data_IF_671345827665
#
_entry.id   IF_671345827665
#
_cell.length_a   1.000
_cell.length_b   1.000
_cell.length_c   1.000
_cell.angle_alpha   90.00
_cell.angle_beta   90.00
_cell.angle_gamma   90.00
#
_symmetry.space_group_name_H-M   'P 1'
#
loop_
_entity.id
_entity.type
_entity.pdbx_description
1 polymer ?
#
# COMPACT_ATOMS: atom_id res chain seq x y z
N UNK A 1 -0.20 -69.43 35.97
CA UNK A 1 0.69 -67.44 35.75
C UNK A 1 1.31 -67.59 35.05
N UNK A 2 0.67 -66.77 34.35
CA UNK A 2 0.80 -65.53 33.03
C UNK A 2 0.76 -64.17 33.47
N UNK A 3 1.47 -63.71 32.93
CA UNK A 3 2.14 -62.39 33.21
C UNK A 3 2.04 -61.64 31.83
N UNK A 4 1.27 -60.57 32.00
CA UNK A 4 0.56 -59.30 30.86
C UNK A 4 1.77 -58.45 31.25
N UNK A 5 2.57 -58.09 30.26
CA UNK A 5 3.31 -57.10 30.38
C UNK A 5 2.41 -55.85 29.25
N UNK A 6 1.97 -54.78 30.03
CA UNK A 6 1.69 -53.56 29.39
C UNK A 6 2.56 -52.93 28.73
N UNK A 7 2.62 -52.14 27.30
CA UNK A 7 3.98 -51.99 27.26
C UNK A 7 2.83 -50.61 26.64
N UNK A 8 3.30 -49.05 27.62
CA UNK A 8 2.99 -48.09 27.10
C UNK A 8 3.67 -47.67 26.37
N UNK A 9 3.33 -47.14 25.29
CA UNK A 9 3.44 -46.54 24.02
C UNK A 9 3.37 -44.90 24.21
N UNK A 10 4.11 -44.30 24.57
CA UNK A 10 4.74 -43.06 24.37
C UNK A 10 4.12 -42.40 23.11
N UNK A 11 3.68 -42.11 22.57
CA UNK A 11 3.45 -41.62 21.21
C UNK A 11 4.50 -40.05 21.55
N UNK A 12 5.77 -40.16 21.01
CA UNK A 12 6.47 -39.12 21.06
C UNK A 12 6.20 -38.26 20.21
N UNK A 13 5.41 -37.01 20.62
CA UNK A 13 5.37 -35.93 19.25
C UNK A 13 6.92 -35.45 18.73
N UNK A 14 6.93 -35.55 17.55
CA UNK A 14 8.15 -35.73 16.85
C UNK A 14 7.87 -34.20 16.70
N UNK A 15 8.76 -33.47 17.28
CA UNK A 15 8.75 -31.48 17.12
C UNK A 15 9.83 -31.81 15.95
N UNK A 16 9.74 -31.06 14.76
CA UNK A 16 10.33 -31.15 13.61
C UNK A 16 11.14 -29.67 13.94
N UNK A 17 12.68 -30.31 14.46
CA UNK A 17 13.87 -29.35 15.00
C UNK A 17 14.47 -28.48 13.72
N UNK A 18 13.92 -27.83 12.94
CA UNK A 18 14.23 -26.97 11.88
C UNK A 18 13.59 -25.57 12.25
N UNK A 19 14.17 -24.63 11.74
CA UNK A 19 13.49 -23.54 12.20
C UNK A 19 12.25 -23.20 11.63
N UNK A 20 11.55 -22.33 12.58
CA UNK A 20 10.30 -21.71 12.06
C UNK A 20 10.21 -20.60 10.75
N UNK A 21 9.32 -21.00 9.50
CA UNK A 21 9.71 -20.24 8.79
C UNK A 21 8.20 -19.83 7.97
N UNK A 22 7.77 -18.29 9.10
CA UNK A 22 6.99 -17.39 8.86
C UNK A 22 6.67 -16.85 7.02
N UNK A 23 5.87 -17.29 6.46
CA UNK A 23 5.14 -16.53 5.42
C UNK A 23 4.77 -15.11 5.38
N UNK A 24 5.47 -13.97 4.65
CA UNK A 24 5.14 -12.40 4.69
C UNK A 24 4.66 -12.43 3.04
N UNK A 25 2.83 -12.48 3.00
CA UNK A 25 2.38 -11.88 1.96
C UNK A 25 2.30 -10.62 1.51
N UNK A 26 2.95 -10.00 0.89
CA UNK A 26 3.27 -8.64 0.37
C UNK A 26 2.37 -8.28 -1.38
N UNK A 27 2.14 -6.93 -1.87
CA UNK A 27 1.99 -6.71 -2.86
C UNK A 27 3.57 -6.46 -3.87
N UNK A 28 3.72 -5.92 -4.68
CA UNK A 28 4.27 -6.71 -5.68
C UNK A 28 5.80 -5.43 -5.39
N UNK A 29 5.08 -4.25 -5.27
CA UNK A 29 5.73 -3.23 -4.85
C UNK A 29 6.52 -2.46 -3.38
N UNK A 30 6.36 -3.94 -2.67
CA UNK A 30 7.62 -4.33 -1.13
C UNK A 30 8.82 -5.10 -1.78
N UNK A 31 9.45 -4.18 -1.15
CA UNK A 31 11.17 -3.62 -1.49
C UNK A 31 11.70 -3.26 -0.34
N UNK A 32 11.71 -3.95 0.94
CA UNK A 32 12.55 -3.25 1.75
C UNK A 32 13.99 -4.10 1.62
N UNK A 33 14.73 -3.68 2.06
CA UNK A 33 16.45 -3.84 2.17
C UNK A 33 16.54 -5.70 2.64
N UNK A 34 17.43 -6.03 1.35
CA UNK A 34 17.60 -7.44 1.30
C UNK A 34 17.96 -8.02 3.11
N UNK A 35 18.55 -7.54 3.74
CA UNK A 35 19.32 -7.98 5.37
C UNK A 35 18.43 -7.39 6.64
N UNK A 36 17.52 -6.84 6.03
CA UNK A 36 16.10 -6.36 7.19
C UNK A 36 15.87 -7.63 8.08
N UNK A 37 15.48 -8.56 7.50
CA UNK A 37 14.93 -9.55 8.27
C UNK A 37 16.20 -10.85 8.86
N UNK A 38 17.58 -10.13 9.12
CA UNK A 38 18.62 -10.87 9.39
C UNK A 38 18.26 -10.79 10.90
N UNK A 39 18.24 -9.10 11.39
CA UNK A 39 18.76 -9.12 13.05
C UNK A 39 16.80 -9.73 13.46
N UNK A 40 16.28 -9.99 12.78
CA UNK A 40 15.01 -10.39 13.18
C UNK A 40 15.29 -12.32 13.33
N UNK A 41 15.96 -12.83 12.44
CA UNK A 41 16.08 -14.13 12.58
C UNK A 41 17.17 -14.32 13.33
N UNK A 42 17.93 -13.68 13.65
CA UNK A 42 19.51 -13.92 14.70
C UNK A 42 18.52 -14.19 16.21
N UNK A 43 17.55 -12.88 16.25
CA UNK A 43 17.15 -13.16 17.19
C UNK A 43 16.26 -13.88 18.07
N UNK A 44 15.10 -14.32 17.15
CA UNK A 44 14.04 -15.14 17.33
C UNK A 44 14.09 -16.50 16.63
N UNK A 45 15.29 -16.79 16.04
CA UNK A 45 15.38 -18.27 14.96
C UNK A 45 14.39 -18.19 13.76
N UNK A 46 13.33 -17.41 13.94
CA UNK A 46 12.33 -17.14 12.77
C UNK A 46 12.47 -16.96 11.53
N UNK A 47 12.51 -17.62 10.74
CA UNK A 47 13.22 -17.40 9.11
C UNK A 47 11.72 -16.50 8.42
N UNK A 48 11.78 -14.90 7.53
CA UNK A 48 10.77 -14.69 6.78
C UNK A 48 10.92 -14.90 5.73
N UNK A 49 9.78 -15.52 4.83
CA UNK A 49 9.95 -16.06 3.55
C UNK A 49 8.81 -14.86 3.04
N UNK A 50 8.96 -13.91 1.90
CA UNK A 50 8.27 -12.81 1.33
C UNK A 50 7.25 -13.22 0.15
N UNK A 51 6.34 -13.37 0.27
CA UNK A 51 5.94 -13.92 -1.31
C UNK A 51 5.19 -12.43 -1.87
N UNK A 52 5.21 -11.96 -2.92
CA UNK A 52 4.65 -11.02 -3.64
C UNK A 52 4.05 -11.45 -4.45
N UNK A 53 2.50 -11.07 -4.96
CA UNK A 53 1.42 -11.31 -5.05
C UNK A 53 0.39 -10.19 -5.80
N UNK A 54 0.70 -9.06 -7.03
CA UNK A 54 0.19 -8.25 -7.58
C UNK A 54 -0.16 -6.99 -6.87
N UNK A 55 -0.42 -6.09 -7.40
CA UNK A 55 -0.82 -4.67 -6.18
C UNK A 55 -2.04 -5.18 -5.61
N UNK A 56 -1.65 -4.16 -4.08
CA UNK A 56 -2.62 -4.59 -3.18
C UNK A 56 -4.03 -4.83 -3.26
N UNK A 57 -4.30 -4.39 -3.91
CA UNK A 57 -6.43 -4.82 -4.39
C UNK A 57 -5.70 -6.32 -4.80
N UNK A 58 -5.36 -6.52 -5.48
CA UNK A 58 -5.48 -7.84 -6.05
C UNK A 58 -5.05 -9.01 -4.84
N UNK A 59 -3.54 -8.74 -4.01
CA UNK A 59 -3.38 -9.23 -3.26
C UNK A 59 -4.96 -9.34 -1.63
N UNK A 60 -5.15 -8.38 -1.40
CA UNK A 60 -6.27 -8.73 -0.30
C UNK A 60 -7.08 -9.33 -1.39
N UNK A 61 -7.95 -9.36 -2.33
CA UNK A 61 -8.88 -10.09 -2.97
C UNK A 61 -8.39 -11.36 -3.30
N UNK A 62 -7.06 -12.27 -3.25
CA UNK A 62 -6.88 -13.36 -3.18
C UNK A 62 -6.88 -13.80 -1.61
N UNK A 63 -6.34 -13.16 -0.78
CA UNK A 63 -5.99 -13.90 0.62
C UNK A 63 -7.80 -13.57 1.29
N UNK A 64 -8.52 -13.37 0.89
CA UNK A 64 -10.19 -12.84 1.51
C UNK A 64 -10.59 -14.28 0.73
N UNK A 65 -9.96 -15.02 -0.33
CA UNK A 65 -10.45 -16.25 -0.96
C UNK A 65 -10.51 -17.29 -0.10
N UNK A 66 -9.11 -17.21 0.43
CA UNK A 66 -8.47 -18.44 1.36
C UNK A 66 -8.75 -18.26 3.17
N UNK A 67 -9.74 -17.19 3.19
CA UNK A 67 -9.86 -16.52 4.76
C UNK A 67 -10.28 -17.83 5.57
N UNK A 68 -9.38 -17.90 7.10
CA UNK A 68 -9.13 -19.15 7.23
C UNK A 68 -8.21 -20.67 7.14
N UNK A 69 -7.80 -20.56 5.93
CA UNK A 69 -6.59 -21.52 5.45
C UNK A 69 -6.38 -20.35 4.63
N UNK A 70 -5.07 -19.73 5.07
CA UNK A 70 -4.38 -19.33 4.33
C UNK A 70 -2.96 -19.39 3.25
N UNK A 71 -2.93 -18.55 2.56
CA UNK A 71 -1.23 -19.25 1.80
C UNK A 71 0.09 -18.56 2.51
N UNK A 72 -0.27 -17.61 3.61
CA UNK A 72 0.65 -17.45 4.63
C UNK A 72 0.54 -16.81 5.99
N UNK A 73 1.24 -16.22 6.96
CA UNK A 73 0.93 -16.05 8.10
C UNK A 73 0.44 -14.64 8.26
N UNK A 74 1.59 -13.41 7.99
CA UNK A 74 1.35 -12.33 7.88
C UNK A 74 1.09 -11.90 6.71
N UNK A 75 0.29 -11.03 6.49
CA UNK A 75 -0.36 -9.54 5.43
C UNK A 75 0.44 -8.43 5.65
N UNK A 76 1.06 -7.58 4.80
CA UNK A 76 1.39 -6.39 4.44
C UNK A 76 0.79 -5.89 3.15
N UNK A 77 0.17 -4.93 2.93
CA UNK A 77 -0.42 -4.25 2.45
C UNK A 77 -1.76 -3.90 2.40
N UNK A 78 -2.56 -3.99 3.24
CA UNK A 78 -4.33 -3.58 3.33
C UNK A 78 -3.78 -2.25 4.04
N UNK A 79 -4.73 -1.36 2.77
CA UNK A 79 -4.74 -0.01 3.29
C UNK A 79 -6.22 0.73 3.80
N UNK A 80 -6.42 1.59 4.08
CA UNK A 80 -7.37 2.38 4.74
C UNK A 80 -8.78 2.33 3.71
N UNK A 81 -8.07 2.41 2.16
CA UNK A 81 -9.18 2.02 1.53
C UNK A 81 -9.84 0.46 1.02
N UNK A 82 -9.02 -0.79 1.51
CA UNK A 82 -9.37 -2.00 1.14
C UNK A 82 -9.36 -2.87 2.58
N UNK A 83 -9.50 -1.59 3.56
CA UNK A 83 -9.63 -2.47 5.44
C UNK A 83 -11.00 -2.87 5.32
N UNK A 84 -12.16 -2.18 4.73
CA UNK A 84 -13.36 -2.67 5.40
C UNK A 84 -13.61 -4.11 4.36
N UNK A 85 -13.19 -4.71 3.17
CA UNK A 85 -13.11 -5.43 2.29
C UNK A 85 -12.38 -6.69 3.14
N UNK A 86 -11.24 -6.28 3.70
CA UNK A 86 -10.67 -7.43 4.35
C UNK A 86 -11.35 -8.29 5.78
N UNK A 87 -11.67 -7.03 6.45
CA UNK A 87 -12.81 -7.02 7.62
C UNK A 87 -13.85 -7.76 7.42
N UNK A 88 -13.96 -7.90 6.77
CA UNK A 88 -15.44 -8.14 6.21
C UNK A 88 -15.59 -9.91 5.63
N UNK A 89 -13.98 -9.86 5.22
CA UNK A 89 -13.84 -11.46 4.61
C UNK A 89 -13.47 -12.26 6.43
N UNK A 90 -13.07 -11.69 7.18
CA UNK A 90 -12.88 -12.00 8.45
C UNK A 90 -11.27 -12.95 8.37
N UNK A 91 -10.34 -11.71 7.85
CA UNK A 91 -9.21 -12.24 7.25
C UNK A 91 -7.83 -12.51 8.46
N UNK A 92 -7.58 -11.77 9.52
CA UNK A 92 -7.16 -11.48 10.60
C UNK A 92 -7.69 -11.79 11.93
N UNK A 93 -6.43 -12.30 12.84
CA UNK A 93 -6.37 -12.77 13.73
C UNK A 93 -6.33 -11.15 14.83
N UNK A 94 -6.85 -10.75 15.69
CA UNK A 94 -6.26 -9.57 16.61
C UNK A 94 -5.22 -9.85 17.22
N UNK A 95 -4.47 -8.78 17.11
CA UNK A 95 -3.02 -8.45 18.43
C UNK A 95 -2.83 -7.38 18.34
N UNK A 96 -2.56 -6.73 19.27
CA UNK A 96 -2.02 -5.56 19.96
C UNK A 96 -0.50 -5.74 20.23
N UNK A 97 -0.07 -5.30 19.15
CA UNK A 97 1.58 -4.65 19.53
C UNK A 97 1.79 -3.82 20.26
N UNK A 98 2.95 -4.15 21.06
CA UNK A 98 3.13 -2.64 22.32
C UNK A 98 3.43 -1.77 21.50
N UNK A 99 4.00 -1.41 20.37
CA UNK A 99 4.36 -0.52 19.55
C UNK A 99 3.56 0.57 19.03
N UNK A 100 2.23 0.31 19.71
CA UNK A 100 1.24 1.09 19.59
C UNK A 100 0.81 1.97 19.97
N UNK A 101 1.72 2.31 21.32
CA UNK A 101 2.05 3.14 22.50
C UNK A 101 3.20 4.54 21.37
N UNK A 102 3.86 4.18 20.36
CA UNK A 102 4.67 5.08 19.93
C UNK A 102 4.07 5.63 18.74
N UNK A 103 3.04 5.12 18.28
CA UNK A 103 1.84 5.85 16.84
C UNK A 103 0.97 7.15 17.39
N UNK A 104 0.95 7.72 16.52
CA UNK A 104 0.03 8.94 16.92
C UNK A 104 -1.51 8.54 16.41
N UNK A 105 -2.13 8.97 17.34
CA UNK A 105 -4.14 8.88 17.30
C UNK A 105 -4.04 8.83 15.85
N UNK A 106 -4.02 9.55 14.78
CA UNK A 106 -4.49 9.88 13.61
C UNK A 106 -3.95 8.49 12.54
N UNK A 107 -3.21 7.08 13.09
CA UNK A 107 -3.01 6.46 12.29
C UNK A 107 -3.64 5.06 12.83
N UNK A 108 -4.07 5.21 14.08
CA UNK A 108 -5.00 4.40 14.95
C UNK A 108 -6.34 4.39 15.07
N UNK A 109 -6.85 5.62 14.19
CA UNK A 109 -8.35 5.92 14.11
C UNK A 109 -9.67 4.53 13.83
N UNK A 110 -8.61 3.97 12.82
CA UNK A 110 -9.43 3.02 11.86
C UNK A 110 -9.59 1.72 12.46
N UNK A 111 -8.87 1.01 13.73
CA UNK A 111 -9.11 -0.53 13.85
C UNK A 111 -9.71 -0.87 15.32
N UNK A 112 -10.91 -1.32 14.89
CA UNK A 112 -11.06 -1.49 15.96
C UNK A 112 -11.35 -2.28 17.04
N UNK A 113 -10.50 -3.54 16.22
CA UNK A 113 -10.37 -4.63 17.02
C UNK A 113 -8.95 -4.99 17.16
N UNK A 114 -7.85 -4.27 16.78
CA UNK A 114 -6.34 -4.47 16.68
C UNK A 114 -7.12 -6.08 15.83
N UNK A 115 -7.53 -6.25 14.54
CA UNK A 115 -7.20 -6.89 13.36
C UNK A 115 -5.74 -6.93 12.33
N UNK A 116 -5.84 -5.53 12.18
CA UNK A 116 -4.43 -4.88 11.64
C UNK A 116 -4.14 -4.16 12.49
N UNK A 117 -2.53 -3.95 12.56
CA UNK A 117 -1.80 -2.80 12.81
C UNK A 117 -1.08 -1.51 11.60
N UNK A 118 -1.08 -0.42 11.85
CA UNK A 118 -0.51 0.41 10.80
C UNK A 118 0.78 0.18 10.98
N UNK A 119 1.34 0.40 10.26
CA UNK A 119 3.02 -0.11 9.25
C UNK A 119 3.21 1.00 8.88
N UNK A 120 2.82 1.84 7.84
CA UNK A 120 3.09 3.11 7.48
C UNK A 120 2.27 4.57 6.72
N UNK A 121 2.61 5.24 6.01
CA UNK A 121 1.28 6.47 5.86
C UNK A 121 2.05 6.58 4.75
N UNK A 122 1.16 7.55 3.60
CA UNK A 122 1.15 7.99 2.53
C UNK A 122 0.70 9.11 1.97
N UNK A 123 0.48 10.19 0.86
CA UNK A 123 -0.27 10.81 0.66
C UNK A 123 -0.47 10.02 -1.54
N UNK A 124 -1.32 9.65 -1.86
CA UNK A 124 -1.49 9.41 -3.13
C UNK A 124 -2.17 10.24 -3.71
N UNK A 125 -1.14 11.01 -4.77
CA UNK A 125 -1.11 12.40 -5.47
C UNK A 125 -1.20 12.10 -6.78
N UNK A 126 -1.60 13.18 -7.80
CA UNK A 126 -1.26 13.56 -9.18
C UNK A 126 0.89 14.00 -9.10
N UNK A 127 1.06 13.01 -9.71
CA UNK A 127 2.52 13.40 -10.02
C UNK A 127 2.34 13.93 -11.70
N UNK A 128 3.46 14.67 -12.05
CA UNK A 128 3.44 14.88 -13.39
C UNK A 128 4.91 15.08 -13.71
N UNK A 129 5.28 14.72 -15.06
CA UNK A 129 6.84 15.13 -15.83
C UNK A 129 7.63 16.81 -15.86
N UNK A 130 8.33 17.45 -14.79
CA UNK A 130 7.96 18.87 -15.16
C UNK A 130 8.98 18.87 -16.42
N UNK A 131 9.68 18.19 -17.00
CA UNK A 131 10.17 18.66 -18.53
C UNK A 131 9.58 18.59 -19.72
N UNK A 132 8.60 17.30 -19.16
CA UNK A 132 7.67 17.74 -20.58
C UNK A 132 6.58 18.86 -20.40
N UNK A 133 6.04 19.25 -19.13
CA UNK A 133 5.36 20.75 -18.92
C UNK A 133 6.04 21.24 -19.26
N UNK A 134 7.39 21.48 -19.22
CA UNK A 134 8.14 22.96 -19.22
C UNK A 134 8.58 23.10 -21.22
N UNK A 135 8.32 21.71 -21.74
CA UNK A 135 8.78 21.67 -23.64
C UNK A 135 7.81 21.85 -23.93
N UNK A 136 6.66 21.69 -23.36
CA UNK A 136 4.90 22.11 -24.42
C UNK A 136 4.99 23.08 -23.93
N UNK A 137 5.14 24.06 -22.76
CA UNK A 137 4.61 25.43 -22.70
C UNK A 137 3.44 25.23 -22.19
N UNK A 138 3.33 23.74 -21.61
CA UNK A 138 1.94 24.12 -20.71
C UNK A 138 1.89 24.00 -19.29
N UNK A 139 1.02 24.35 -18.33
CA UNK A 139 0.89 24.49 -16.86
C UNK A 139 0.92 23.01 -16.55
N UNK A 140 1.17 22.59 -15.35
CA UNK A 140 0.76 20.73 -15.09
C UNK A 140 -0.82 21.28 -14.22
N UNK A 141 -1.33 20.44 -14.61
CA UNK A 141 -2.59 20.14 -13.57
C UNK A 141 -2.41 20.27 -12.00
N UNK A 142 -2.93 21.32 -11.25
CA UNK A 142 -2.75 20.95 -9.64
C UNK A 142 -4.02 20.54 -9.12
N UNK A 143 -4.92 20.69 -9.35
CA UNK A 143 -6.44 19.97 -9.24
C UNK A 143 -7.05 18.75 -10.01
N UNK A 144 -7.98 18.48 -9.11
CA UNK A 144 -8.52 17.46 -9.85
C UNK A 144 -9.38 17.77 -11.17
N UNK A 145 -10.19 18.79 -10.85
CA UNK A 145 -11.17 19.91 -12.01
C UNK A 145 -10.51 20.04 -13.14
N UNK A 146 -9.06 20.45 -12.86
CA UNK A 146 -8.16 20.54 -14.33
C UNK A 146 -7.76 19.34 -14.75
N UNK A 147 -7.97 17.88 -14.45
CA UNK A 147 -7.19 16.77 -15.24
C UNK A 147 -8.25 16.45 -16.58
N UNK A 148 -9.90 16.94 -16.30
CA UNK A 148 -10.92 16.99 -17.58
C UNK A 148 -10.90 18.23 -18.74
N UNK A 149 -9.81 19.19 -18.49
CA UNK A 149 -9.61 19.84 -19.32
C UNK A 149 -9.26 19.17 -21.03
N UNK A 150 -9.46 19.90 -22.37
CA UNK A 150 -8.74 19.37 -23.12
C UNK A 150 -7.11 19.67 -23.34
N UNK A 151 -6.59 20.38 -22.42
CA UNK A 151 -5.00 20.87 -22.33
C UNK A 151 -4.43 19.60 -21.98
N UNK A 152 -5.33 18.84 -21.13
CA UNK A 152 -4.09 17.01 -21.12
C UNK A 152 -5.18 16.01 -21.36
N UNK A 153 -5.77 15.82 -22.56
CA UNK A 153 -6.22 14.69 -23.20
C UNK A 153 -4.97 14.19 -23.47
N UNK A 154 -5.33 12.62 -23.59
CA UNK A 154 -4.53 11.73 -23.23
C UNK A 154 -3.11 11.50 -23.03
N UNK A 155 -2.99 12.23 -21.80
CA UNK A 155 -2.01 12.85 -20.94
C UNK A 155 -2.07 12.05 -20.03
N UNK A 156 -3.34 11.59 -18.80
CA UNK A 156 -3.02 10.89 -17.72
C UNK A 156 -3.16 9.34 -17.66
N UNK A 157 -2.28 8.72 -17.26
CA UNK A 157 -2.37 7.31 -16.53
C UNK A 157 -2.72 7.16 -15.33
N UNK A 158 -3.65 6.30 -14.81
CA UNK A 158 -4.27 5.62 -13.22
C UNK A 158 -3.94 4.24 -13.39
N UNK A 159 -3.84 3.71 -12.17
CA UNK A 159 -3.59 2.32 -11.87
C UNK A 159 -5.35 2.02 -11.62
N UNK A 160 -5.71 0.73 -11.72
CA UNK A 160 -7.08 0.65 -11.62
C UNK A 160 -7.48 0.49 -10.44
N UNK A 161 -8.29 1.62 -9.99
CA UNK A 161 -9.24 1.25 -8.93
C UNK A 161 -10.15 -0.19 -8.44
N UNK A 162 -9.84 -1.18 -9.38
CA UNK A 162 -10.41 -2.45 -8.98
C UNK A 162 -9.44 -3.14 -7.97
N UNK A 163 -7.96 -3.38 -8.49
CA UNK A 163 -6.62 -3.97 -8.78
C UNK A 163 -5.68 -3.80 -7.85
N UNK A 164 -5.66 -2.10 -7.87
CA UNK A 164 -4.89 -1.71 -7.34
C UNK A 164 -5.36 -0.25 -5.98
N UNK A 165 -4.39 -0.49 -5.18
CA UNK A 165 -4.74 0.63 -3.44
C UNK A 165 -4.48 2.11 -4.08
N UNK A 166 -3.67 2.55 -4.76
CA UNK A 166 -3.11 4.14 -5.21
C UNK A 166 -4.27 4.33 -6.18
N UNK A 167 -4.87 3.10 -7.09
CA UNK A 167 -5.82 3.39 -7.84
C UNK A 167 -7.25 3.58 -7.39
N UNK A 168 -7.43 2.73 -6.50
CA UNK A 168 -8.81 3.29 -5.12
C UNK A 168 -8.51 4.12 -4.38
N UNK A 169 -7.39 4.64 -4.35
CA UNK A 169 -7.55 6.13 -3.38
C UNK A 169 -7.53 7.25 -3.87
N UNK A 170 -6.88 7.51 -5.60
CA UNK A 170 -7.31 8.07 -6.51
C UNK A 170 -8.60 8.13 -7.39
N UNK A 171 -9.41 6.75 -6.96
CA UNK A 171 -10.83 7.07 -7.15
C UNK A 171 -12.06 7.79 -6.02
N UNK A 172 -11.15 7.32 -5.15
CA UNK A 172 -11.94 8.14 -3.80
C UNK A 172 -11.72 9.44 -3.42
N UNK A 173 -10.61 9.69 -3.89
CA UNK A 173 -10.30 11.17 -4.01
C UNK A 173 -11.13 12.21 -4.59
N UNK A 174 -11.73 11.44 -5.94
CA UNK A 174 -12.70 11.67 -6.71
C UNK A 174 -13.87 12.07 -6.10
N UNK A 175 -14.35 10.89 -5.40
CA UNK A 175 -15.83 10.86 -4.46
C UNK A 175 -15.14 11.70 -3.57
N UNK A 176 -14.67 11.95 -2.86
CA UNK A 176 -14.42 13.06 -1.83
C UNK A 176 -14.61 14.39 -1.85
N UNK A 177 -14.11 14.80 -3.35
CA UNK A 177 -14.26 16.23 -4.09
C UNK A 177 -15.64 16.52 -4.73
N UNK A 178 -16.20 15.74 -5.36
CA UNK A 178 -17.35 16.10 -6.34
C UNK A 178 -18.48 15.18 -5.56
N UNK A 179 -18.60 14.33 -4.49
CA UNK A 179 -19.29 14.31 -4.00
C UNK A 179 -20.33 12.90 -4.54
N UNK A 180 -21.14 12.55 -4.37
CA UNK A 180 -22.01 11.11 -4.36
C UNK A 180 -22.48 11.21 -6.09
N UNK A 181 -22.79 12.03 -6.06
CA UNK A 181 -23.61 12.22 -7.69
C UNK A 181 -22.47 12.90 -8.54
N UNK A 182 -21.25 13.29 -8.11
CA UNK A 182 -20.71 13.75 -9.04
C UNK A 182 -19.27 13.16 -9.55
N UNK A 183 -18.92 12.63 -9.12
CA UNK A 183 -17.96 11.35 -9.51
C UNK A 183 -17.94 10.63 -10.91
N UNK A 184 -19.12 10.14 -10.89
CA UNK A 184 -19.38 9.77 -12.32
C UNK A 184 -19.08 10.42 -13.27
N UNK A 185 -20.29 11.48 -13.24
CA UNK A 185 -19.79 12.56 -14.57
C UNK A 185 -18.12 13.34 -14.55
N UNK A 186 -17.61 13.29 -13.05
CA UNK A 186 -16.15 13.60 -13.69
C UNK A 186 -15.20 12.52 -14.05
N UNK A 187 -15.60 11.41 -13.74
CA UNK A 187 -15.03 9.71 -14.62
C UNK A 187 -15.17 9.55 -16.06
N UNK A 188 -16.48 10.19 -16.59
CA UNK A 188 -16.71 10.27 -18.06
C UNK A 188 -16.39 11.22 -18.90
N UNK A 189 -15.67 12.49 -17.85
CA UNK A 189 -15.01 13.62 -18.67
C UNK A 189 -13.64 13.10 -18.90
N UNK A 190 -13.05 12.13 -17.79
CA UNK A 190 -11.67 11.27 -17.58
C UNK A 190 -11.48 10.63 -18.94
N UNK A 191 -12.66 9.76 -19.15
CA UNK A 191 -12.81 8.74 -19.88
C UNK A 191 -12.65 9.44 -21.30
N UNK A 192 -13.51 10.66 -21.59
CA UNK A 192 -13.46 11.09 -22.95
C UNK A 192 -12.48 12.31 -22.90
N UNK A 193 -11.86 12.52 -21.90
CA UNK A 193 -10.11 13.07 -22.07
C UNK A 193 -8.93 12.16 -22.16
N UNK A 194 -9.80 11.01 -22.68
CA UNK A 194 -8.56 9.55 -22.79
C UNK A 194 -7.47 9.28 -21.39
N UNK A 195 -8.15 9.11 -20.51
CA UNK A 195 -7.52 8.67 -19.66
C UNK A 195 -6.63 6.94 -19.75
N UNK A 196 -5.68 6.69 -19.62
CA UNK A 196 -5.17 5.41 -19.54
C UNK A 196 -5.51 4.96 -18.28
N UNK A 197 -6.29 3.51 -18.26
CA UNK A 197 -6.00 2.62 -17.07
C UNK A 197 -5.46 1.72 -17.01
N UNK A 198 -4.43 1.65 -16.12
CA UNK A 198 -3.53 0.09 -16.04
C UNK A 198 -3.61 -0.88 -14.85
N UNK A 199 -3.49 -1.82 -14.94
CA UNK A 199 -3.85 -2.89 -13.45
C UNK A 199 -2.93 -2.48 -12.46
N UNK A 200 -2.02 -1.83 -12.63
CA UNK A 200 -1.60 -1.57 -11.12
C UNK A 200 -0.32 -0.44 -11.48
N UNK A 201 0.04 -0.08 -9.89
CA UNK A 201 0.62 0.78 -9.88
C UNK A 201 2.27 1.40 -10.51
N UNK A 202 2.96 -0.63 -10.51
CA UNK A 202 4.18 -0.46 -10.72
C UNK A 202 3.98 -0.46 -12.98
N UNK A 203 2.97 -0.90 -13.62
CA UNK A 203 3.05 -0.32 -14.55
C UNK A 203 2.56 0.99 -14.91
N UNK A 204 1.69 2.14 -14.22
CA UNK A 204 1.41 2.87 -14.66
C UNK A 204 2.77 4.05 -13.86
N UNK A 205 3.70 3.99 -12.80
CA UNK A 205 4.13 4.61 -12.71
C UNK A 205 5.87 4.53 -13.42
N UNK A 206 6.22 2.95 -13.55
CA UNK A 206 7.26 2.44 -13.82
C UNK A 206 7.37 2.44 -15.78
N UNK A 207 6.11 1.85 -16.60
CA UNK A 207 6.29 2.32 -17.96
C UNK A 207 5.57 3.27 -18.71
N UNK A 208 4.40 3.52 -18.02
CA UNK A 208 3.40 4.75 -19.04
C UNK A 208 3.91 5.97 -18.59
N UNK A 209 4.49 6.21 -17.59
CA UNK A 209 4.87 7.58 -16.78
C UNK A 209 6.06 8.27 -17.26
N UNK A 210 6.21 9.03 -18.33
CA UNK A 210 7.48 9.54 -18.69
C UNK A 210 8.46 10.50 -17.70
N UNK A 211 7.88 10.80 -16.85
CA UNK A 211 8.82 11.14 -15.74
C UNK A 211 9.87 10.53 -14.95
N UNK A 212 9.70 9.03 -14.91
CA UNK A 212 10.17 7.80 -14.17
C UNK A 212 10.97 7.45 -15.23
N UNK A 213 11.70 6.41 -14.68
CA UNK A 213 13.11 5.80 -15.48
C UNK A 213 12.40 4.61 -16.47
N UNK A 214 10.94 4.81 -16.85
CA UNK A 214 10.30 3.42 -17.44
C UNK A 214 10.08 4.51 -18.95
N UNK A 215 10.46 5.89 -18.99
CA UNK A 215 10.22 6.93 -19.91
C UNK A 215 8.98 6.79 -20.52
N UNK A 216 7.81 6.22 -20.42
CA UNK A 216 6.39 5.93 -20.73
C UNK A 216 5.95 7.45 -21.65
N UNK A 217 4.77 7.21 -21.99
CA UNK A 217 4.51 8.59 -23.03
C UNK A 217 3.18 9.03 -22.55
N UNK A 218 3.08 9.16 -21.21
CA UNK A 218 2.11 9.77 -20.19
C UNK A 218 2.62 10.67 -19.29
N UNK A 219 2.45 11.89 -19.13
CA UNK A 219 3.18 13.11 -18.57
C UNK A 219 2.91 13.50 -17.13
N UNK A 220 1.44 12.79 -16.81
CA UNK A 220 0.73 12.80 -15.63
C UNK A 220 0.29 11.34 -15.25
N UNK A 221 0.52 11.03 -13.73
CA UNK A 221 0.26 9.96 -13.25
C UNK A 221 -0.34 10.14 -11.90
N UNK A 222 -0.86 9.09 -11.24
CA UNK A 222 -1.26 9.03 -10.18
C UNK A 222 -0.76 7.97 -9.17
N UNK A 223 0.30 8.75 -8.36
CA UNK A 223 1.37 7.88 -7.69
C UNK A 223 1.43 8.64 -6.14
N UNK A 224 2.39 9.43 -5.74
CA UNK A 224 2.61 9.03 -3.93
C UNK A 224 3.34 10.85 -4.08
N UNK A 225 2.83 11.25 -3.15
CA UNK A 225 3.89 13.04 -2.37
C UNK A 225 5.18 12.97 -2.54
N UNK A 226 5.52 11.47 -2.29
CA UNK A 226 6.92 11.14 -1.92
C UNK A 226 7.89 10.03 -3.47
N UNK A 227 7.60 10.30 -4.43
CA UNK A 227 7.76 9.83 -5.31
C UNK A 227 8.64 10.78 -5.84
N UNK A 228 8.95 12.04 -5.99
CA UNK A 228 9.73 13.13 -6.29
C UNK A 228 11.15 12.63 -5.71
N UNK A 229 11.24 12.00 -4.13
CA UNK A 229 12.11 11.75 -3.37
C UNK A 229 12.76 10.56 -4.36
N UNK A 230 12.24 9.47 -4.55
CA UNK A 230 12.56 8.81 -5.58
C UNK A 230 13.46 8.89 -6.35
N UNK A 231 12.87 9.46 -7.11
CA UNK A 231 13.38 9.88 -8.78
C UNK A 231 15.08 10.40 -8.40
N UNK A 232 15.17 11.17 -7.15
CA UNK A 232 16.61 11.65 -7.15
C UNK A 232 17.38 11.13 -6.22
N UNK A 233 16.94 10.45 -5.59
CA UNK A 233 17.51 9.12 -4.70
C UNK A 233 18.18 7.96 -5.44
N UNK A 234 17.60 7.50 -6.93
CA UNK A 234 18.06 6.53 -7.54
C UNK A 234 18.61 7.18 -9.04
N UNK A 235 18.48 8.22 -9.27
CA UNK A 235 19.15 8.93 -10.38
C UNK A 235 20.45 8.43 -10.96
N UNK A 236 20.57 7.87 -11.81
CA UNK A 236 21.98 7.82 -12.84
C UNK A 236 21.58 8.98 -14.21
N UNK A 237 22.98 9.61 -13.92
CA UNK A 237 23.99 10.35 -13.01
C UNK A 237 22.82 10.88 -11.86
N UNK A 238 23.51 11.26 -10.79
CA UNK A 238 23.48 11.59 -9.99
C UNK A 238 22.87 12.87 -9.84
N UNK A 239 21.80 13.47 -9.24
CA UNK A 239 21.04 14.54 -9.42
C UNK A 239 20.47 15.04 -7.77
N UNK A 240 20.20 16.60 -7.86
CA UNK A 240 19.79 17.09 -6.84
C UNK A 240 18.40 17.88 -7.17
N UNK A 241 17.62 17.46 -8.40
CA UNK A 241 16.54 18.24 -8.47
C UNK A 241 15.88 17.11 -8.86
N UNK A 242 14.46 17.13 -9.01
CA UNK A 242 13.45 16.37 -8.59
C UNK A 242 13.26 16.25 -10.20
N UNK A 243 12.71 15.33 -10.98
CA UNK A 243 12.50 15.22 -12.39
C UNK A 243 10.62 15.39 -12.30
N UNK A 244 10.40 14.90 -11.46
CA UNK A 244 8.50 15.02 -10.71
C UNK A 244 7.96 16.08 -10.12
N UNK A 245 7.25 16.65 -10.56
CA UNK A 245 6.58 17.23 -9.30
C UNK A 245 5.10 16.96 -8.49
N UNK A 246 4.50 17.27 -7.81
CA UNK A 246 3.06 16.43 -7.11
C UNK A 246 2.17 17.70 -7.38
N UNK A 247 1.06 17.65 -7.51
CA UNK A 247 -0.01 18.46 -7.44
C UNK A 247 -0.90 17.93 -5.84
N UNK A 248 -0.66 19.01 -4.50
CA UNK A 248 -0.65 18.77 -3.73
C UNK A 248 -2.08 18.69 -3.36
N UNK A 249 -2.95 19.08 -3.88
CA UNK A 249 -4.77 19.71 -3.89
C UNK A 249 -5.45 18.27 -4.34
N UNK A 250 -4.76 17.35 -4.82
CA UNK A 250 -5.32 16.41 -5.33
C UNK A 250 -5.41 14.71 -4.42
N UNK A 251 -4.76 14.60 -3.11
CA UNK A 251 -3.56 13.93 -2.61
C UNK A 251 -4.90 13.59 -1.58
N UNK A 252 -5.11 11.93 -1.74
CA UNK A 252 -5.53 11.20 -0.58
C UNK A 252 -4.77 10.55 0.29
N UNK A 253 -5.04 10.77 1.30
CA UNK A 253 -4.54 9.97 2.84
C UNK A 253 -4.68 8.57 3.05
N UNK A 254 -3.25 7.98 2.50
CA UNK A 254 -3.51 6.73 2.49
C UNK A 254 -2.47 6.35 4.35
N UNK A 255 -3.06 5.04 4.23
CA UNK A 255 -2.62 4.37 5.59
C UNK A 255 -2.51 2.84 5.40
N UNK A 256 -1.27 2.47 5.63
CA UNK A 256 -1.19 0.72 5.09
C UNK A 256 -0.87 0.26 6.60
N UNK A 257 -1.19 -1.05 6.39
CA UNK A 257 -1.30 -2.04 7.48
C UNK A 257 -1.01 -3.39 7.46
N UNK A 258 -0.58 -4.06 8.34
CA UNK A 258 0.15 -5.24 8.57
C UNK A 258 -0.63 -6.31 9.49
N UNK A 259 -0.90 -7.24 9.26
CA UNK A 259 -1.90 -8.11 10.41
C UNK A 259 -1.68 -9.69 10.10
N UNK A 260 -1.91 -10.54 11.14
CA UNK A 260 -1.95 -11.79 11.23
C UNK A 260 -2.60 -12.37 10.42
N UNK A 261 -2.22 -13.83 9.22
CA UNK A 261 -3.81 -14.13 8.51
C UNK A 261 -4.09 -14.84 9.54
N UNK A 262 -5.29 -15.03 9.66
CA UNK A 262 -6.67 -16.14 10.51
C UNK A 262 -6.51 -17.04 10.30
N UNK A 263 -6.18 -18.64 10.74
CA UNK A 263 -5.51 -20.18 10.21
C UNK A 263 -4.14 -20.44 10.04
N UNK A 264 -3.11 -19.66 10.48
CA UNK A 264 -1.71 -19.52 10.41
C UNK A 264 -1.51 -20.26 11.65
N UNK A 265 -0.82 -21.26 11.80
CA UNK A 265 -0.28 -22.29 12.60
C UNK A 265 1.08 -21.98 13.53
N UNK A 266 1.24 -20.12 13.43
CA UNK A 266 2.62 -19.87 13.83
C UNK A 266 1.78 -18.42 14.71
N UNK A 267 0.95 -18.46 15.13
CA UNK A 267 0.34 -17.40 15.89
C UNK A 267 1.28 -16.59 16.62
N UNK A 268 2.02 -17.12 17.51
CA UNK A 268 2.98 -16.68 18.14
C UNK A 268 3.89 -15.96 17.82
N UNK A 269 4.72 -16.97 16.53
CA UNK A 269 6.18 -16.29 15.90
C UNK A 269 5.20 -15.12 15.04
N UNK A 270 4.25 -14.99 14.38
CA UNK A 270 3.69 -14.36 13.82
C UNK A 270 3.29 -12.97 14.82
N UNK A 271 3.04 -12.95 15.96
CA UNK A 271 2.94 -11.80 16.55
C UNK A 271 4.49 -11.13 16.92
N UNK A 272 5.53 -11.70 17.01
CA UNK A 272 6.71 -11.39 17.10
C UNK A 272 7.52 -10.72 15.70
N UNK A 273 6.46 -10.93 14.76
CA UNK A 273 6.81 -10.29 13.10
C UNK A 273 6.44 -9.29 13.26
N UNK A 274 5.17 -8.86 13.49
CA UNK A 274 4.73 -8.06 13.82
C UNK A 274 4.74 -6.74 14.66
N UNK A 275 5.26 -7.29 15.66
CA UNK A 275 6.64 -6.12 16.77
C UNK A 275 7.59 -5.79 16.01
N UNK A 276 8.22 -6.66 15.13
CA UNK A 276 9.21 -6.32 14.33
C UNK A 276 9.19 -5.34 13.14
N UNK A 277 8.09 -5.32 12.35
CA UNK A 277 7.93 -4.77 11.44
C UNK A 277 7.16 -3.34 11.90
N UNK A 278 6.65 -3.20 13.19
CA UNK A 278 6.17 -1.93 13.75
C UNK A 278 7.17 -1.30 14.55
N UNK A 279 8.55 -1.79 14.77
CA UNK A 279 9.54 -1.52 15.72
C UNK A 279 10.78 -0.64 14.94
N UNK A 280 11.44 0.53 15.78
CA UNK A 280 12.37 1.19 15.27
C UNK A 280 13.40 0.72 13.77
N UNK A 281 13.79 -0.14 13.94
CA UNK A 281 14.94 -0.87 12.81
C UNK A 281 13.78 -0.91 11.46
N UNK A 282 12.93 -1.66 11.28
CA UNK A 282 12.16 -2.28 10.33
C UNK A 282 11.23 -0.51 9.75
N UNK A 283 10.97 0.52 10.59
CA UNK A 283 10.46 1.34 10.32
C UNK A 283 11.21 2.52 9.84
N UNK A 284 12.43 2.34 10.13
CA UNK A 284 13.38 3.35 10.11
C UNK A 284 14.08 2.88 8.56
N UNK A 285 13.93 2.20 7.86
CA UNK A 285 14.19 1.18 6.17
C UNK A 285 12.83 1.83 5.18
N UNK A 286 11.88 2.02 5.61
CA UNK A 286 10.76 2.52 5.11
C UNK A 286 10.76 3.46 4.58
N UNK A 287 11.50 4.96 4.77
CA UNK A 287 11.79 6.07 4.08
C UNK A 287 12.92 6.13 2.71
N UNK A 288 13.75 5.15 2.27
CA UNK A 288 14.43 4.95 1.69
C UNK A 288 14.06 3.67 0.66
N UNK A 289 13.39 2.73 1.15
CA UNK A 289 13.12 1.56 0.77
C UNK A 289 11.68 1.45 0.11
N UNK A 290 10.65 2.00 0.78
CA UNK A 290 9.02 2.02 0.02
C UNK A 290 8.76 3.43 -0.06
N UNK A 291 9.87 4.60 0.14
CA UNK A 291 9.69 6.07 0.16
C UNK A 291 7.67 6.14 0.83
N UNK A 292 7.11 5.91 1.94
CA UNK A 292 6.16 5.97 2.71
C UNK A 292 6.91 6.52 3.92
N UNK A 293 6.22 6.73 4.77
CA UNK A 293 6.59 7.89 5.99
C UNK A 293 6.12 6.86 7.02
N UNK A 294 7.37 6.29 8.14
CA UNK A 294 6.55 5.47 9.38
C UNK A 294 6.03 5.74 10.54
N UNK A 295 5.42 5.13 10.86
CA UNK A 295 3.97 5.18 11.95
C UNK A 295 4.79 5.41 13.16
N UNK A 296 6.10 4.59 13.45
CA UNK A 296 6.69 4.72 15.05
C UNK A 296 7.21 5.94 15.29
N UNK A 297 6.97 6.71 16.41
CA UNK A 297 7.49 8.17 16.41
C UNK A 297 9.08 8.20 16.59
N UNK A 298 9.74 7.48 16.89
CA UNK A 298 10.79 7.44 16.98
C UNK A 298 11.92 6.92 15.92
N UNK A 299 11.30 6.28 14.58
CA UNK A 299 11.92 5.99 13.54
C UNK A 299 12.52 7.08 12.85
N UNK A 300 13.81 6.78 12.08
CA UNK A 300 14.38 7.46 11.53
C UNK A 300 14.01 8.22 10.42
N UNK A 301 14.31 9.19 9.99
CA UNK A 301 13.48 10.25 8.55
C UNK A 301 14.74 10.26 7.77
N UNK A 302 15.03 9.85 7.35
CA UNK A 302 16.81 10.81 6.56
C UNK A 302 15.99 12.12 5.79
N UNK A 303 16.75 13.28 6.02
CA UNK A 303 16.90 14.67 5.40
C UNK A 303 16.72 14.24 3.90
N UNK A 304 17.55 13.48 3.44
CA UNK A 304 17.61 13.60 1.97
C UNK A 304 15.93 12.94 1.15
N UNK A 305 15.46 12.51 2.34
CA UNK A 305 13.97 11.61 1.66
C UNK A 305 12.85 12.71 2.10
N UNK A 306 13.23 13.41 3.19
CA UNK A 306 12.02 15.12 3.13
C UNK A 306 11.84 15.75 2.41
N UNK A 307 13.55 16.34 1.85
CA UNK A 307 13.84 17.27 1.38
C UNK A 307 12.85 17.46 -0.17
N UNK A 308 12.54 15.95 -0.89
CA UNK A 308 11.96 16.43 -2.23
C UNK A 308 10.62 15.75 -1.89
N UNK A 309 9.83 15.68 -0.93
CA UNK A 309 8.51 15.94 -0.68
C UNK A 309 7.61 16.75 -0.21
N UNK A 310 6.92 17.15 -1.35
CA UNK A 310 5.74 17.84 -0.87
C UNK A 310 4.53 17.61 -0.77
N UNK A 311 4.08 17.62 1.04
CA UNK A 311 2.83 16.78 1.16
C UNK A 311 1.42 17.59 1.54
N UNK A 312 1.04 17.39 1.27
CA UNK A 312 -0.61 18.37 1.34
C UNK A 312 -0.97 18.83 2.44
N UNK A 313 -1.17 20.20 2.85
CA UNK A 313 -1.77 20.75 4.46
C UNK A 313 -2.50 19.56 5.20
N UNK A 314 -3.22 19.32 3.90
CA UNK A 314 -4.70 18.61 4.21
C UNK A 314 -4.93 17.39 3.03
N UNK A 315 -4.87 16.61 3.35
CA UNK A 315 -5.26 15.27 1.74
C UNK A 315 -6.51 15.28 2.26
N UNK A 316 -7.23 14.59 0.81
CA UNK A 316 -8.71 14.33 1.16
C UNK A 316 -9.55 12.81 1.51
N UNK A 317 -10.06 12.56 2.65
CA UNK A 317 -9.86 11.36 2.97
C UNK A 317 -11.79 11.42 2.98
N UNK A 318 -12.12 9.47 3.30
CA UNK A 318 -13.57 9.32 3.67
C UNK A 318 -13.72 8.86 4.28
N UNK A 319 -14.47 8.85 5.71
CA UNK A 319 -14.52 8.00 6.53
C UNK A 319 -14.74 6.58 6.51
N UNK A 320 -14.07 5.67 7.13
CA UNK A 320 -14.00 4.45 7.10
C UNK A 320 -15.60 3.70 6.93
N UNK A 321 -16.73 3.94 7.59
CA UNK A 321 -17.63 3.41 7.44
C UNK A 321 -18.59 3.70 6.04
N UNK A 322 -17.98 4.96 5.58
CA UNK A 322 -18.71 5.20 4.07
C UNK A 322 -17.87 4.58 2.86
N UNK A 323 -16.93 4.18 2.94
CA UNK A 323 -15.84 3.16 2.06
C UNK A 323 -16.84 2.09 2.61
N UNK A 324 -16.65 1.42 4.05
CA UNK A 324 -17.80 0.27 3.84
C UNK A 324 -19.05 -0.51 3.20
N UNK A 325 -19.43 1.28 3.67
CA UNK A 325 -21.19 0.78 2.81
C UNK A 325 -21.19 0.56 1.68
N UNK A 326 -20.14 1.71 0.72
CA UNK A 326 -20.10 1.96 -0.16
C UNK A 326 -19.54 0.91 -1.50
N UNK A 327 -18.26 0.94 -1.08
CA UNK A 327 -16.85 0.82 -2.05
C UNK A 327 -17.34 0.06 -3.02
N UNK A 328 -18.06 -1.33 -2.62
CA UNK A 328 -18.75 -2.26 -3.50
C UNK A 328 -19.41 -1.80 -4.91
N UNK A 329 -20.44 -0.98 -4.31
CA UNK A 329 -21.46 -0.21 -5.47
C UNK A 329 -20.90 0.54 -6.47
N UNK A 330 -19.78 1.98 -5.90
CA UNK A 330 -19.13 2.05 -6.91
C UNK A 330 -18.08 1.63 -7.57
N UNK A 331 -17.64 0.66 -6.83
CA UNK A 331 -16.54 -0.08 -8.13
C UNK A 331 -16.98 -0.89 -9.25
N UNK A 332 -18.29 -1.20 -9.06
CA UNK A 332 -19.05 -1.90 -10.24
C UNK A 332 -19.62 -0.59 -10.89
N UNK A 333 -19.86 0.49 -10.24
CA UNK A 333 -20.56 1.84 -11.41
C UNK A 333 -19.11 2.34 -11.88
N UNK A 334 -17.77 2.53 -11.33
CA UNK A 334 -16.82 3.26 -11.88
C UNK A 334 -16.45 1.85 -13.17
N UNK A 335 -16.10 0.55 -12.68
CA UNK A 335 -15.85 -0.63 -13.91
C UNK A 335 -16.59 0.03 -15.11
N UNK A 336 -18.22 0.22 -14.96
CA UNK A 336 -19.33 -0.26 -15.93
C UNK A 336 -18.75 1.51 -16.71
N UNK A 337 -18.26 2.45 -16.24
CA UNK A 337 -18.08 3.92 -16.86
C UNK A 337 -17.00 4.09 -17.60
N UNK A 338 -15.84 3.40 -17.24
CA UNK A 338 -14.96 3.21 -17.83
C UNK A 338 -14.20 2.30 -18.53
N UNK A 339 -14.63 1.22 -18.28
CA UNK A 339 -14.61 -0.09 -19.47
C UNK A 339 -15.67 -0.57 -20.42
N UNK A 340 -16.36 0.30 -20.30
CA UNK A 340 -17.76 -0.08 -21.40
C UNK A 340 -18.32 1.73 -21.77
#
# INVERSE_FOLDING_TARGET
MLAACSGNSDEGQSSSNGPVTLTLLAHDSFTPSEDIFDAFTAETGIVVNVVRTGDAGELVSKAALTAGNPEGDVLWGVDNTLLSRALDADMFESYQTPNLAFMNESVLRNIPGHEVTPVDTGDVCINYDIAWFKDNNIAPPMTLDALVSSSYANLLVVPSAITSSPGLAFFLATVAEFGEDGWQDYWKSLRENGVLVVDGWTQAYSTEFSGSSGKGERPIVVSYSSSPAAEVLFADPPTDVAPTGVAPLTCFEQIEYTGILRGTKYKAEAQLLIDYLTGTTFQSDLPLTQFVFPVHADATIPDSFTRYISRPERALTIEYNVIAENRAAWLDEWSTIVFK
#
